data_IF_571565149628
#
_entry.id   IF_571565149628
#
_cell.length_a   1.000
_cell.length_b   1.000
_cell.length_c   1.000
_cell.angle_alpha   90.00
_cell.angle_beta   90.00
_cell.angle_gamma   90.00
#
_symmetry.space_group_name_H-M   'P 1'
#
loop_
_entity.id
_entity.type
_entity.pdbx_description
1 polymer ?
#
# COMPACT_ATOMS: atom_id res chain seq x y z
N UNK A 1 15.76 30.03 -6.25
CA UNK A 1 13.93 29.36 -6.59
C UNK A 1 13.91 28.28 -5.41
N UNK A 2 13.04 28.09 -4.45
CA UNK A 2 12.49 27.18 -4.01
C UNK A 2 11.89 26.06 -4.89
N UNK A 3 12.68 24.95 -4.88
CA UNK A 3 11.99 23.97 -5.40
C UNK A 3 11.21 23.54 -4.72
N UNK A 4 9.78 23.66 -5.34
CA UNK A 4 8.44 23.28 -4.73
C UNK A 4 8.19 21.95 -4.39
N UNK A 5 8.71 21.11 -3.23
CA UNK A 5 8.72 19.74 -2.92
C UNK A 5 7.02 19.72 -2.82
N UNK A 6 6.20 18.76 -3.92
CA UNK A 6 5.01 18.40 -3.94
C UNK A 6 4.91 17.37 -3.13
N UNK A 7 4.06 17.24 -2.33
CA UNK A 7 3.56 16.52 -1.16
C UNK A 7 3.64 15.07 -2.29
N UNK A 8 4.36 14.04 -1.25
CA UNK A 8 4.69 12.56 -1.11
C UNK A 8 3.40 11.97 -0.97
N UNK A 9 2.62 10.73 -2.06
CA UNK A 9 1.64 10.02 -1.72
C UNK A 9 1.82 9.04 -1.09
N UNK A 10 1.31 8.34 -0.37
CA UNK A 10 1.43 6.97 0.93
C UNK A 10 -0.09 5.96 -0.21
N UNK A 11 0.40 4.73 0.09
CA UNK A 11 -0.76 4.05 0.11
C UNK A 11 -1.58 3.46 0.93
N UNK A 12 -2.17 4.23 1.87
CA UNK A 12 -2.83 3.41 3.40
C UNK A 12 -3.65 2.22 3.17
N UNK A 13 -2.68 1.13 4.06
CA UNK A 13 -3.46 -0.01 3.97
C UNK A 13 -4.10 -0.55 5.07
N UNK A 14 -4.67 0.83 5.77
CA UNK A 14 -5.94 0.22 7.15
C UNK A 14 -7.24 -0.80 6.76
N UNK A 15 -7.93 -0.67 5.52
CA UNK A 15 -8.99 -1.60 4.80
C UNK A 15 -8.09 -2.91 4.02
N UNK A 16 -6.83 -3.43 4.14
CA UNK A 16 -6.68 -4.59 4.13
C UNK A 16 -7.07 -5.64 4.64
N UNK A 17 -7.44 -6.29 4.49
CA UNK A 17 -8.23 -7.87 5.45
C UNK A 17 -9.10 -7.58 5.92
N UNK A 18 -9.86 -6.44 5.73
CA UNK A 18 -11.14 -5.73 6.78
C UNK A 18 -11.67 -5.58 5.51
N UNK A 19 -12.29 -4.97 4.83
CA UNK A 19 -12.97 -4.22 3.69
C UNK A 19 -12.85 -3.95 2.34
N UNK A 20 -11.25 -4.38 2.26
CA UNK A 20 -10.71 -4.76 1.10
C UNK A 20 -10.07 -6.54 1.32
N UNK A 21 -10.58 -7.43 0.58
CA UNK A 21 -9.92 -8.58 0.59
C UNK A 21 -8.48 -9.10 0.02
N UNK A 22 -7.82 -9.94 -0.11
CA UNK A 22 -6.70 -9.62 -0.32
C UNK A 22 -6.56 -9.67 -1.94
N UNK A 23 -7.61 -10.03 -2.93
CA UNK A 23 -7.65 -9.24 -4.44
C UNK A 23 -7.77 -8.44 -4.29
N UNK A 24 -8.66 -7.42 -3.93
CA UNK A 24 -8.75 -6.16 -3.84
C UNK A 24 -7.51 -5.21 -3.51
N UNK A 25 -7.22 -5.93 -2.20
CA UNK A 25 -5.97 -5.24 -1.86
C UNK A 25 -4.85 -5.50 -2.80
N UNK A 26 -4.60 -6.37 -3.30
CA UNK A 26 -3.25 -6.42 -4.55
C UNK A 26 -3.82 -5.41 -5.52
N UNK A 27 -4.98 -5.33 -6.27
CA UNK A 27 -5.27 -4.49 -7.58
C UNK A 27 -5.06 -3.16 -7.19
N UNK A 28 -5.48 -2.66 -5.58
CA UNK A 28 -4.90 -0.90 -4.98
C UNK A 28 -4.04 -1.12 -5.18
N UNK A 29 -2.75 -2.30 -4.86
CA UNK A 29 -1.17 -1.88 -4.57
C UNK A 29 -0.79 -1.52 -6.17
N UNK A 30 -1.41 -2.58 -7.05
CA UNK A 30 -0.78 -2.30 -8.70
C UNK A 30 -1.01 -1.18 -9.15
N UNK A 31 -2.55 -0.82 -9.17
CA UNK A 31 -2.55 0.67 -9.43
C UNK A 31 -1.73 2.16 -8.78
N UNK A 32 -1.70 1.82 -7.75
CA UNK A 32 -0.88 2.84 -7.05
C UNK A 32 0.53 2.80 -7.53
N UNK A 33 1.46 1.36 -7.50
CA UNK A 33 2.89 1.40 -8.68
C UNK A 33 2.67 1.71 -10.03
N UNK A 34 1.45 1.56 -10.99
CA UNK A 34 1.76 2.04 -12.11
C UNK A 34 1.19 3.82 -12.27
N UNK A 35 1.19 4.43 -11.12
CA UNK A 35 1.00 5.83 -11.05
C UNK A 35 2.39 6.14 -10.73
N UNK A 36 3.70 5.41 -10.34
CA UNK A 36 5.07 5.94 -10.25
C UNK A 36 5.09 6.03 -8.39
N UNK A 37 3.82 5.77 -7.95
CA UNK A 37 4.25 5.76 -6.26
C UNK A 37 4.63 4.41 -5.62
N UNK A 38 5.67 4.46 -4.94
CA UNK A 38 6.33 3.35 -3.98
C UNK A 38 6.31 3.47 -2.60
N UNK A 39 5.44 4.03 -1.81
CA UNK A 39 5.30 4.02 -0.25
C UNK A 39 3.94 3.70 0.26
N UNK A 40 4.24 2.77 1.30
CA UNK A 40 2.69 1.94 1.44
C UNK A 40 2.92 2.25 2.96
N UNK A 41 1.90 2.79 4.02
CA UNK A 41 1.85 2.94 5.28
C UNK A 41 1.02 1.71 5.54
N UNK A 42 1.41 0.91 7.03
CA UNK A 42 1.03 -0.05 7.40
C UNK A 42 1.04 -0.43 8.86
N UNK A 43 0.42 -1.04 10.03
CA UNK A 43 0.57 -1.30 11.34
C UNK A 43 -0.27 -2.59 12.01
N UNK A 44 1.09 -3.36 12.36
CA UNK A 44 0.05 -4.49 12.89
C UNK A 44 -1.21 -4.20 13.39
N UNK A 45 -1.49 -3.09 13.98
CA UNK A 45 -2.91 -3.15 14.33
C UNK A 45 -3.77 -3.21 13.56
N UNK A 46 -3.56 -3.05 12.28
CA UNK A 46 -4.56 -3.27 10.80
C UNK A 46 -5.20 -4.69 10.31
N UNK A 47 -6.04 -4.64 10.88
CA UNK A 47 -7.09 -5.97 10.82
C UNK A 47 -6.18 -6.87 11.53
N UNK A 48 -5.38 -6.55 12.52
CA UNK A 48 -5.05 -7.93 13.72
C UNK A 48 -3.74 -8.44 12.63
N UNK A 49 -3.01 -7.86 12.12
CA UNK A 49 -1.64 -8.20 11.36
C UNK A 49 -2.10 -8.43 10.08
N UNK A 50 -3.22 -8.51 9.50
CA UNK A 50 -3.59 -9.35 8.21
C UNK A 50 -3.55 -8.42 7.28
N UNK A 51 -3.54 -7.04 7.46
CA UNK A 51 -2.97 -5.89 6.08
C UNK A 51 -1.21 -6.40 5.64
N UNK A 52 -0.72 -6.76 6.96
CA UNK A 52 0.94 -7.63 6.73
C UNK A 52 1.06 -8.21 6.21
N UNK A 53 0.37 -9.33 6.41
CA UNK A 53 0.02 -10.66 5.72
C UNK A 53 -0.23 -10.87 4.34
N UNK A 54 -0.79 -9.96 3.92
CA UNK A 54 -1.81 -9.77 2.38
C UNK A 54 -0.51 -9.07 1.73
N UNK A 55 0.15 -7.70 2.13
CA UNK A 55 1.14 -7.25 1.76
C UNK A 55 2.33 -8.50 1.52
N UNK A 56 2.71 -9.03 2.07
CA UNK A 56 3.63 -9.84 1.84
C UNK A 56 3.66 -10.91 1.07
N UNK A 57 2.54 -11.37 1.14
CA UNK A 57 1.79 -12.33 -0.14
C UNK A 57 1.97 -12.20 -0.95
N UNK A 58 2.22 -10.63 -1.63
CA UNK A 58 1.99 -9.79 -2.88
C UNK A 58 3.66 -10.12 -3.70
N UNK A 59 4.03 -10.95 -4.42
CA UNK A 59 5.00 -10.73 -5.20
C UNK A 59 5.16 -9.68 -5.81
N UNK A 60 5.74 -8.47 -4.84
CA UNK A 60 6.03 -6.91 -5.59
C UNK A 60 7.46 -7.14 -5.91
N UNK A 61 7.17 -6.18 -6.84
CA UNK A 61 8.96 -5.84 -7.32
C UNK A 61 9.79 -5.54 -6.33
N UNK A 62 10.79 -5.42 -6.24
CA UNK A 62 12.08 -5.39 -5.34
C UNK A 62 12.24 -4.02 -5.95
N UNK A 63 11.83 -2.51 -5.52
CA UNK A 63 12.67 -1.14 -5.69
C UNK A 63 13.97 -0.65 -4.84
#
# INVERSE_FOLDING_TARGET
MSQSKHPVTLLGSMAFGGRADAKLSAQLVQVFLERGHNELDTAYMYNDGQAESIIGDMQLPKT
#
